data_IF_573908791257
#
_entry.id   IF_573908791257
#
_cell.length_a   1.000
_cell.length_b   1.000
_cell.length_c   1.000
_cell.angle_alpha   90.00
_cell.angle_beta   90.00
_cell.angle_gamma   90.00
#
_symmetry.space_group_name_H-M   'P 1'
#
loop_
_entity.id
_entity.type
_entity.pdbx_description
1 polymer ?
#
# COMPACT_ATOMS: atom_id res chain seq x y z
N UNK A 1 -5.11 -16.64 -0.34
CA UNK A 1 -3.89 -15.75 0.24
C UNK A 1 -3.82 -15.56 1.65
N UNK A 2 -2.64 -14.90 2.20
CA UNK A 2 -2.68 -14.96 3.58
C UNK A 2 -3.26 -13.56 4.14
N UNK A 3 -3.92 -14.11 5.26
CA UNK A 3 -4.73 -12.65 5.40
C UNK A 3 -3.83 -11.80 6.66
N UNK A 4 -2.76 -11.87 6.35
CA UNK A 4 -1.98 -11.16 7.09
C UNK A 4 -2.63 -9.27 7.75
N UNK A 5 -2.70 -8.97 6.70
CA UNK A 5 -3.64 -7.35 6.76
C UNK A 5 -4.68 -7.13 6.63
N UNK A 6 -5.45 -6.25 7.26
CA UNK A 6 -6.77 -6.47 6.98
C UNK A 6 -6.86 -5.39 5.66
N UNK A 7 -8.23 -6.08 5.27
CA UNK A 7 -8.40 -5.37 3.70
C UNK A 7 -8.79 -3.96 3.91
N UNK A 8 -9.46 -3.30 5.27
CA UNK A 8 -9.78 -1.76 5.34
C UNK A 8 -8.58 -0.89 5.31
N UNK A 9 -7.48 -1.52 5.65
CA UNK A 9 -6.12 -0.99 5.97
C UNK A 9 -5.56 -0.49 4.11
N UNK A 10 -6.00 -1.85 3.20
CA UNK A 10 -5.83 -1.80 1.51
C UNK A 10 -6.34 -0.61 1.22
N UNK A 11 -7.64 -0.90 2.11
CA UNK A 11 -8.82 0.18 1.55
C UNK A 11 -8.31 1.76 1.62
N UNK A 12 -7.70 2.05 2.85
CA UNK A 12 -7.66 3.03 3.33
C UNK A 12 -6.33 3.41 2.23
N UNK A 13 -5.02 3.09 2.63
CA UNK A 13 -3.97 3.28 1.42
C UNK A 13 -4.56 3.56 -0.27
N UNK A 14 -5.17 2.83 -0.82
CA UNK A 14 -6.23 3.08 -2.07
C UNK A 14 -6.89 4.39 -2.06
N UNK A 15 -7.31 4.73 -0.83
CA UNK A 15 -8.23 6.11 -1.10
C UNK A 15 -7.29 7.59 -0.07
N UNK A 16 -6.90 7.48 0.44
CA UNK A 16 -5.44 8.43 0.62
C UNK A 16 -4.08 8.00 0.83
N UNK A 17 -3.92 7.48 -0.11
CA UNK A 17 -2.29 6.97 0.68
C UNK A 17 -1.38 8.37 0.66
N UNK A 18 0.00 8.47 1.34
CA UNK A 18 0.70 9.52 1.56
C UNK A 18 1.49 9.53 0.21
N UNK A 19 1.54 7.96 -0.42
CA UNK A 19 2.44 8.50 -1.59
C UNK A 19 1.96 6.80 -2.74
N UNK A 20 2.12 7.52 -4.15
CA UNK A 20 1.86 6.94 -5.21
C UNK A 20 2.65 6.29 -6.08
N UNK A 21 3.19 5.33 -6.36
CA UNK A 21 3.91 5.38 -7.24
C UNK A 21 3.82 4.38 -8.67
N UNK A 22 3.44 4.54 -9.73
CA UNK A 22 3.02 3.85 -10.64
C UNK A 22 4.70 2.49 -11.28
N UNK A 23 4.45 1.65 -11.42
CA UNK A 23 6.18 0.92 -11.64
C UNK A 23 5.81 0.97 -13.70
N UNK A 24 7.05 0.79 -13.71
CA UNK A 24 7.47 0.14 -15.33
C UNK A 24 6.30 -0.81 -15.85
N UNK A 25 6.13 -1.59 -15.06
CA UNK A 25 4.82 -2.99 -15.37
C UNK A 25 3.49 -2.58 -15.46
N UNK A 26 3.46 -1.12 -14.69
CA UNK A 26 2.21 -0.67 -14.71
C UNK A 26 1.11 -1.33 -13.63
N UNK A 27 1.93 -1.72 -12.40
CA UNK A 27 1.42 -1.74 -11.22
C UNK A 27 1.58 -0.91 -10.51
N UNK A 28 0.96 -0.51 -9.80
CA UNK A 28 0.89 1.04 -8.59
C UNK A 28 1.03 0.52 -7.40
N UNK A 29 1.90 1.11 -6.76
CA UNK A 29 2.51 1.02 -5.30
C UNK A 29 1.60 2.41 -4.41
N UNK A 30 1.25 1.81 -3.47
CA UNK A 30 0.45 2.64 -2.41
C UNK A 30 0.88 2.61 -0.89
N UNK A 31 1.37 4.01 -0.37
CA UNK A 31 1.65 3.51 0.89
C UNK A 31 0.90 4.46 2.05
N UNK A 32 0.46 3.72 2.89
CA UNK A 32 0.08 4.53 4.26
C UNK A 32 0.60 4.41 5.39
N UNK A 33 0.77 5.36 6.39
CA UNK A 33 0.93 5.29 7.80
C UNK A 33 -0.13 3.96 8.51
N UNK A 34 -0.32 2.94 9.38
CA UNK A 34 -0.89 2.14 9.38
C UNK A 34 -0.42 2.33 11.68
N UNK A 35 -1.24 3.55 11.85
CA UNK A 35 -0.94 3.60 13.71
C UNK A 35 -1.29 2.64 13.90
N UNK A 36 -1.77 1.40 13.88
CA UNK A 36 -2.65 0.13 15.02
C UNK A 36 -0.83 -0.84 14.38
N UNK A 37 0.11 -0.59 13.43
CA UNK A 37 1.20 -1.57 13.60
C UNK A 37 1.94 -0.47 13.54
N UNK A 38 2.24 0.85 13.70
CA UNK A 38 3.23 1.98 13.62
C UNK A 38 4.58 1.72 12.77
N UNK A 39 3.73 1.23 11.49
CA UNK A 39 4.57 0.96 10.45
C UNK A 39 3.17 1.50 9.28
N UNK A 40 4.49 1.87 8.22
CA UNK A 40 3.82 2.40 6.57
C UNK A 40 3.66 1.08 5.74
N UNK A 41 1.97 0.96 5.46
CA UNK A 41 1.79 -0.57 4.44
C UNK A 41 2.07 0.30 3.33
N UNK A 42 2.72 -1.38 2.48
CA UNK A 42 2.83 -0.78 1.01
C UNK A 42 1.81 -1.92 0.66
N UNK A 43 1.24 -1.36 -0.66
CA UNK A 43 -0.23 -1.80 -1.03
C UNK A 43 0.24 -1.84 -2.63
N UNK A 44 0.25 -2.95 -3.01
CA UNK A 44 0.49 -3.28 -4.68
C UNK A 44 -0.72 -3.85 -5.45
N UNK A 45 -1.62 -3.16 -6.24
CA UNK A 45 -2.36 -3.30 -7.24
C UNK A 45 -1.92 -3.59 -8.40
N UNK A 46 -2.87 -3.84 -9.33
CA UNK A 46 -2.92 -4.18 -10.42
C UNK A 46 -3.09 -3.21 -11.55
N UNK A 47 -2.78 -3.01 -13.03
CA UNK A 47 -3.20 -1.62 -13.48
C UNK A 47 -4.08 -0.78 -12.98
N UNK A 48 -5.48 -1.75 -13.15
CA UNK A 48 -7.04 -1.20 -13.12
C UNK A 48 -6.35 0.09 -11.34
N UNK A 49 -5.58 -0.02 -10.70
CA UNK A 49 -5.85 1.03 -9.23
C UNK A 49 -6.52 0.33 -8.20
N UNK A 50 -7.13 -0.72 -8.51
CA UNK A 50 -8.04 -1.31 -7.37
C UNK A 50 -7.63 -2.76 -6.89
N UNK A 51 -7.08 -3.66 -7.80
CA UNK A 51 -7.04 -5.00 -7.29
C UNK A 51 -5.91 -5.68 -6.51
N UNK A 52 -6.00 -5.87 -5.43
CA UNK A 52 -4.76 -6.05 -4.56
C UNK A 52 -3.62 -7.11 -5.05
N UNK A 53 -2.52 -6.82 -5.22
CA UNK A 53 -1.79 -7.92 -5.48
C UNK A 53 -1.06 -8.46 -4.50
N UNK A 54 -1.02 -7.66 -3.42
CA UNK A 54 -0.01 -8.04 -2.23
C UNK A 54 -0.27 -6.85 -1.54
N UNK A 55 0.15 -7.19 0.14
CA UNK A 55 0.48 -5.68 0.69
C UNK A 55 1.03 -6.45 1.80
N UNK A 56 2.06 -5.38 2.58
CA UNK A 56 3.25 -6.10 3.78
C UNK A 56 3.68 -4.50 3.96
N UNK A 57 4.47 -4.49 5.42
CA UNK A 57 5.70 -3.55 5.93
C UNK A 57 5.92 -3.32 4.98
N UNK A 58 6.51 -1.82 5.01
CA UNK A 58 7.72 -1.47 4.41
C UNK A 58 8.57 -0.41 4.97
N UNK A 59 9.37 -1.13 5.79
CA UNK A 59 10.29 -0.68 7.06
C UNK A 59 11.33 0.61 6.23
N UNK A 60 11.35 0.81 5.03
CA UNK A 60 12.17 1.33 4.68
C UNK A 60 11.80 2.67 4.19
N UNK A 61 10.11 2.44 4.05
CA UNK A 61 9.55 3.75 3.03
C UNK A 61 10.02 5.18 3.84
N UNK A 62 10.17 6.38 3.67
CA UNK A 62 9.89 7.20 4.68
C UNK A 62 9.35 8.51 3.92
N UNK A 63 8.47 8.83 4.15
CA UNK A 63 7.52 10.18 3.65
C UNK A 63 8.84 11.39 3.78
N UNK A 64 8.70 11.62 3.12
CA UNK A 64 9.36 13.18 2.67
C UNK A 64 8.69 14.69 2.17
N UNK A 65 8.73 15.54 2.68
CA UNK A 65 8.40 16.79 2.42
C UNK A 65 9.18 17.44 1.28
#
# INVERSE_FOLDING_TARGET
>A
MDESYRREWCERALAQPVRREVQRDGRIRYWIFIPEIRQYLRVVTLQDGETVHNAFPDRRFEERR
#
